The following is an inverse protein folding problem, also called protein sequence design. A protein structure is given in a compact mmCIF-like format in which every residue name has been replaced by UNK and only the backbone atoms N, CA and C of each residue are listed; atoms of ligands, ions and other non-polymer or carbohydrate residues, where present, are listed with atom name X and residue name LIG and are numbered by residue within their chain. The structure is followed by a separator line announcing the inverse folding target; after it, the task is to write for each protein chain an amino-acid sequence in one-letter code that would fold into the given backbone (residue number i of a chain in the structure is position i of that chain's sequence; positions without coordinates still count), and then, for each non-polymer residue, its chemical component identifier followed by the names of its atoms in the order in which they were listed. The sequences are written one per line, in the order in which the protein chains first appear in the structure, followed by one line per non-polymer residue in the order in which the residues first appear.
data_IF_320120201447
#
_entry.id   IF_320120201447
#
_cell.length_a   1.000
_cell.length_b   1.000
_cell.length_c   1.000
_cell.angle_alpha   90.00
_cell.angle_beta   90.00
_cell.angle_gamma   90.00
#
_symmetry.space_group_name_H-M   'P 1'
#
loop_
_entity.id
_entity.type
_entity.pdbx_description
1 polymer ?
#
# COMPACT_ATOMS: atom_id res chain seq x y z
N UNK A 1 15.70 -70.86 11.16
CA UNK A 1 15.66 -70.25 10.29
C UNK A 1 14.76 -69.63 10.06
N UNK A 2 14.37 -69.21 11.19
CA UNK A 2 12.40 -68.78 11.26
C UNK A 2 12.09 -66.90 11.40
N UNK A 3 13.58 -66.70 12.03
CA UNK A 3 13.57 -65.34 12.68
C UNK A 3 13.98 -63.92 12.22
N UNK A 4 14.22 -64.44 11.20
CA UNK A 4 15.45 -63.37 10.54
C UNK A 4 14.38 -62.73 9.44
N UNK A 5 13.70 -63.44 9.00
CA UNK A 5 12.25 -63.14 7.05
C UNK A 5 11.47 -61.92 8.25
N UNK A 6 11.07 -62.17 9.19
CA UNK A 6 10.04 -61.11 10.21
C UNK A 6 10.65 -60.22 10.67
N UNK A 7 12.05 -60.14 10.93
CA UNK A 7 12.78 -58.63 11.62
C UNK A 7 12.78 -57.73 10.18
N UNK A 8 13.05 -58.63 8.86
CA UNK A 8 13.09 -57.60 7.84
C UNK A 8 11.94 -57.35 7.54
N UNK A 9 10.57 -57.43 7.35
CA UNK A 9 9.42 -57.04 7.40
C UNK A 9 9.38 -56.18 7.97
N UNK A 10 9.46 -55.99 9.48
CA UNK A 10 9.10 -55.02 10.70
C UNK A 10 9.48 -53.73 9.88
N UNK A 11 11.05 -53.80 9.54
CA UNK A 11 11.94 -53.22 9.88
C UNK A 11 11.14 -52.25 8.06
N UNK A 12 10.81 -53.19 7.02
CA UNK A 12 10.63 -52.19 5.76
C UNK A 12 8.75 -51.53 6.38
N UNK A 13 8.15 -51.67 7.32
CA UNK A 13 7.19 -51.17 7.81
C UNK A 13 7.30 -50.21 8.54
N UNK A 14 8.24 -50.40 9.40
CA UNK A 14 8.84 -49.13 9.84
C UNK A 14 9.69 -47.66 9.28
N UNK A 15 10.04 -48.44 8.25
CA UNK A 15 10.48 -47.42 7.36
C UNK A 15 9.61 -46.77 6.18
N UNK A 16 8.61 -47.53 5.84
CA UNK A 16 7.56 -46.97 5.24
C UNK A 16 7.05 -46.20 6.69
N UNK A 17 6.42 -46.55 7.34
CA UNK A 17 5.27 -45.96 8.41
C UNK A 17 6.53 -44.29 8.26
N UNK A 18 7.43 -43.89 9.10
CA UNK A 18 8.38 -43.24 8.74
C UNK A 18 8.30 -42.19 7.73
N UNK A 19 8.82 -43.14 6.69
CA UNK A 19 8.31 -42.05 5.10
C UNK A 19 7.08 -41.20 5.31
N UNK A 20 5.68 -42.20 5.34
CA UNK A 20 5.09 -42.00 5.14
C UNK A 20 4.41 -40.47 6.59
N UNK A 21 4.54 -40.78 7.67
CA UNK A 21 4.87 -39.83 9.31
C UNK A 21 5.58 -38.31 8.89
N UNK A 22 6.72 -38.78 7.81
CA UNK A 22 7.75 -37.67 7.17
C UNK A 22 6.51 -36.82 6.50
N UNK A 23 6.44 -37.35 5.63
CA UNK A 23 5.68 -36.90 4.23
C UNK A 23 4.43 -35.84 4.65
N UNK A 24 3.73 -36.72 5.81
CA UNK A 24 2.58 -35.75 6.51
C UNK A 24 3.04 -34.69 7.56
N UNK A 25 4.05 -34.72 8.07
CA UNK A 25 4.96 -33.74 8.64
C UNK A 25 5.27 -32.32 7.60
N UNK A 26 5.90 -32.95 6.28
CA UNK A 26 6.16 -31.85 5.55
C UNK A 26 4.96 -31.32 4.98
N UNK A 27 4.11 -32.15 4.32
CA UNK A 27 2.72 -31.46 4.15
C UNK A 27 1.65 -30.44 5.09
N UNK A 28 2.45 -30.33 6.15
CA UNK A 28 1.29 -29.90 6.85
C UNK A 28 2.53 -28.13 7.35
N UNK A 29 3.58 -28.70 7.16
CA UNK A 29 4.41 -27.24 6.91
C UNK A 29 4.41 -26.30 5.51
N UNK A 30 3.99 -26.74 4.63
CA UNK A 30 4.07 -26.31 3.34
C UNK A 30 2.50 -25.22 3.58
N UNK A 31 1.29 -25.39 4.26
CA UNK A 31 0.42 -25.27 4.27
C UNK A 31 0.16 -23.96 4.90
N UNK A 32 1.15 -23.87 5.85
CA UNK A 32 1.36 -22.72 6.66
C UNK A 32 1.80 -21.48 5.90
N UNK A 33 1.16 -20.69 5.54
CA UNK A 33 1.52 -19.58 4.63
C UNK A 33 1.42 -18.59 5.77
N UNK A 34 2.87 -18.03 5.72
CA UNK A 34 2.84 -17.35 6.25
C UNK A 34 1.87 -16.00 6.52
N UNK A 35 2.15 -14.86 7.31
CA UNK A 35 1.02 -13.97 7.40
C UNK A 35 1.34 -12.90 6.44
N UNK A 36 0.31 -12.64 6.08
CA UNK A 36 -0.21 -11.32 4.98
C UNK A 36 -0.62 -10.69 6.07
N UNK A 37 -0.71 -9.58 6.57
CA UNK A 37 -2.03 -8.63 7.05
C UNK A 37 -2.58 -8.40 5.94
N UNK A 38 -3.55 -9.43 5.55
CA UNK A 38 -4.60 -9.15 4.69
C UNK A 38 -6.06 -8.71 5.21
N UNK A 39 -6.66 -7.51 4.47
CA UNK A 39 -7.55 -7.20 4.94
C UNK A 39 -9.03 -8.27 5.01
N UNK A 40 -9.84 -8.87 6.06
CA UNK A 40 -10.24 -10.31 6.34
C UNK A 40 -11.88 -10.20 5.45
N UNK A 41 -11.98 -8.63 5.26
CA UNK A 41 -13.25 -8.47 3.89
C UNK A 41 -13.32 -7.12 3.48
N UNK A 42 -13.97 -7.07 2.16
CA UNK A 42 -13.75 -5.63 1.39
C UNK A 42 -14.69 -4.70 2.32
N UNK A 43 -13.79 -3.30 2.11
CA UNK A 43 -14.74 -2.60 2.93
C UNK A 43 -15.70 -1.74 2.08
N UNK A 44 -16.65 -1.63 2.04
CA UNK A 44 -17.96 -1.02 2.21
C UNK A 44 -17.75 0.40 1.47
N UNK A 45 -18.40 0.33 -0.17
CA UNK A 45 -18.64 1.91 -0.70
C UNK A 45 -18.63 3.09 0.27
N UNK A 46 -19.68 2.86 1.45
CA UNK A 46 -19.90 3.93 2.14
C UNK A 46 -18.49 4.37 2.68
N UNK A 47 -18.39 3.56 3.43
CA UNK A 47 -17.05 3.63 4.23
C UNK A 47 -16.01 4.07 3.41
N UNK A 48 -15.64 3.56 2.30
CA UNK A 48 -14.67 4.29 1.30
C UNK A 48 -14.42 5.81 0.93
N UNK A 49 -16.18 5.77 0.56
CA UNK A 49 -16.75 7.35 0.28
C UNK A 49 -16.15 8.18 1.64
N UNK A 50 -16.86 7.90 2.25
CA UNK A 50 -16.74 9.02 3.81
C UNK A 50 -15.08 9.14 4.09
N UNK A 51 -14.51 8.03 3.87
CA UNK A 51 -13.32 8.44 3.97
C UNK A 51 -12.57 9.34 2.97
N UNK A 52 -12.59 9.55 1.92
CA UNK A 52 -12.20 10.04 0.59
C UNK A 52 -12.93 11.39 0.51
N UNK A 53 -13.92 11.90 1.68
CA UNK A 53 -14.87 12.96 1.62
C UNK A 53 -13.99 14.03 1.61
N UNK A 54 -12.65 14.23 2.81
CA UNK A 54 -11.89 14.58 3.28
C UNK A 54 -11.32 15.02 2.33
N UNK A 55 -10.62 14.26 0.77
CA UNK A 55 -9.91 14.54 -0.27
C UNK A 55 -9.70 15.63 -1.10
N UNK A 56 -10.85 16.27 -1.03
CA UNK A 56 -11.22 17.53 -1.89
C UNK A 56 -10.03 18.52 -1.79
N UNK A 57 -9.59 19.04 -3.12
CA UNK A 57 -8.48 19.74 -3.70
C UNK A 57 -9.73 20.87 -3.49
N UNK A 58 -9.15 22.32 -2.83
CA UNK A 58 -9.49 23.55 -2.58
C UNK A 58 -8.87 24.50 -3.89
N UNK A 59 -9.98 25.03 -4.84
CA UNK A 59 -9.06 26.25 -5.88
C UNK A 59 -8.44 27.43 -5.21
N UNK A 60 -7.86 27.77 -5.36
CA UNK A 60 -6.68 29.04 -4.63
C UNK A 60 -7.49 30.50 -5.66
N UNK A 61 -6.91 31.29 -4.43
CA UNK A 61 -7.81 32.69 -4.88
C UNK A 61 -7.13 33.27 -5.62
N UNK A 62 -8.19 33.24 -6.50
CA UNK A 62 -6.94 34.49 -7.59
C UNK A 62 -7.58 35.64 -8.13
N UNK A 63 -6.84 36.28 -8.28
CA UNK A 63 -7.62 38.02 -7.94
C UNK A 63 -6.73 38.52 -9.18
N UNK A 64 -7.69 39.74 -9.70
CA UNK A 64 -6.55 40.60 -11.00
C UNK A 64 -6.65 41.58 -10.36
N UNK A 65 -5.11 42.07 -10.33
CA UNK A 65 -4.49 43.22 -10.47
C UNK A 65 -4.83 44.40 -10.92
N UNK A 66 -5.59 45.83 -10.11
CA UNK A 66 -5.95 46.60 -10.86
C UNK A 66 -5.18 47.36 -11.44
N UNK A 67 -4.07 47.16 -11.78
CA UNK A 67 -2.69 47.79 -12.13
C UNK A 67 -2.30 47.56 -13.64
N UNK A 68 -2.25 46.22 -13.62
CA UNK A 68 -1.53 45.31 -14.74
C UNK A 68 -3.17 44.25 -15.56
N UNK A 69 -3.77 44.36 -14.31
CA UNK A 69 -4.87 43.55 -15.62
C UNK A 69 -4.51 42.28 -15.31
N UNK A 70 -3.70 41.98 -14.77
CA UNK A 70 -3.21 40.25 -14.42
C UNK A 70 -3.71 39.30 -13.45
N UNK A 71 -3.24 38.32 -13.36
CA UNK A 71 -4.15 37.42 -12.01
C UNK A 71 -2.83 37.10 -11.24
N UNK A 72 -3.27 36.94 -9.79
CA UNK A 72 -2.28 36.76 -9.11
C UNK A 72 -3.24 36.59 -7.96
N UNK A 73 -2.00 35.54 -6.94
CA UNK A 73 -2.79 35.20 -5.66
C UNK A 73 -2.95 36.71 -4.54
N UNK A 74 -3.48 36.43 -4.12
CA UNK A 74 -4.40 37.37 -2.89
C UNK A 74 -3.16 37.27 -1.83
N UNK A 75 -2.41 38.51 -1.13
CA UNK A 75 -1.47 38.44 -0.57
C UNK A 75 0.01 38.54 -1.85
N UNK A 76 -0.21 38.22 -2.73
CA UNK A 76 0.84 38.04 -3.39
C UNK A 76 1.00 39.19 -4.63
N UNK A 77 2.94 39.00 -4.78
CA UNK A 77 3.20 40.14 -5.86
C UNK A 77 2.49 39.40 -7.03
N UNK A 78 2.22 40.29 -8.03
CA UNK A 78 2.22 39.80 -9.48
C UNK A 78 3.41 39.17 -10.52
N UNK A 79 3.02 38.78 -11.36
CA UNK A 79 4.28 38.32 -12.47
C UNK A 79 5.28 39.67 -12.55
N UNK A 80 3.89 41.13 -13.32
CA UNK A 80 4.77 41.58 -13.52
C UNK A 80 5.34 42.61 -12.52
N UNK A 81 5.81 42.02 -11.02
CA UNK A 81 6.13 42.59 -9.96
C UNK A 81 5.36 43.82 -9.52
N UNK A 82 4.52 43.97 -9.57
CA UNK A 82 3.47 44.73 -9.32
C UNK A 82 2.46 44.47 -7.77
N UNK A 83 2.65 45.06 -6.27
CA UNK A 83 1.52 45.32 -5.23
C UNK A 83 1.11 46.24 -5.20
N UNK A 84 -0.28 46.77 -5.17
CA UNK A 84 -0.78 47.86 -4.16
C UNK A 84 -0.46 48.86 -5.15
N UNK A 85 -0.81 48.65 -6.25
CA UNK A 85 -0.27 49.87 -7.65
C UNK A 85 1.27 50.17 -7.76
N UNK A 86 1.99 49.72 -7.05
CA UNK A 86 3.53 50.05 -6.67
C UNK A 86 4.06 49.16 -7.50
N UNK A 87 5.67 49.59 -8.28
CA UNK A 87 6.21 48.57 -8.31
C UNK A 87 7.16 48.03 -7.18
N UNK A 88 7.06 46.61 -7.25
CA UNK A 88 8.03 46.28 -5.90
C UNK A 88 9.36 45.48 -6.39
N UNK A 89 9.16 44.91 -7.61
CA UNK A 89 10.20 44.00 -7.81
C UNK A 89 10.23 44.49 -9.64
N UNK A 90 11.93 44.57 -9.89
CA UNK A 90 12.10 44.91 -11.42
C UNK A 90 11.98 43.55 -11.88
N UNK A 91 10.83 43.41 -13.02
CA UNK A 91 10.54 42.28 -13.39
C UNK A 91 11.98 41.41 -13.71
N UNK A 92 11.95 40.06 -13.14
CA UNK A 92 13.27 39.21 -13.54
C UNK A 92 12.95 38.53 -14.85
N UNK A 93 13.15 38.76 -16.22
CA UNK A 93 12.97 38.56 -17.48
C UNK A 93 13.64 37.49 -17.47
#
# INVERSE_FOLDING_TARGET
MHTAWLKNVRNLVKVLLRIFVFWVIIKTLVNKSCAMAVPKRKKSKSRRNMHRSHLGLVAPNVVIDPTTGEYKLSHHVCLGGYYNGKQVAKSKV
#
